data_IF_787683990056
#
_entry.id   IF_787683990056
#
_cell.length_a   1.000
_cell.length_b   1.000
_cell.length_c   1.000
_cell.angle_alpha   90.00
_cell.angle_beta   90.00
_cell.angle_gamma   90.00
#
_symmetry.space_group_name_H-M   'P 1'
#
loop_
_entity.id
_entity.type
_entity.pdbx_description
1 polymer ?
#
# COMPACT_ATOMS: atom_id res chain seq x y z
N UNK A 1 15.17 -52.90 -51.17
CA UNK A 1 15.16 -53.00 -49.67
C UNK A 1 14.59 -52.39 -48.91
N UNK A 2 13.30 -52.29 -48.26
CA UNK A 2 12.12 -51.35 -47.75
C UNK A 2 12.53 -51.53 -46.14
N UNK A 3 12.81 -50.26 -45.67
CA UNK A 3 12.95 -49.94 -44.52
C UNK A 3 11.56 -48.56 -43.65
N UNK A 4 10.61 -49.93 -43.35
CA UNK A 4 9.87 -48.60 -42.15
C UNK A 4 10.58 -48.98 -40.89
N UNK A 5 9.91 -47.47 -40.15
CA UNK A 5 10.29 -47.32 -39.07
C UNK A 5 9.69 -46.11 -38.30
N UNK A 6 8.69 -46.70 -37.66
CA UNK A 6 7.44 -45.79 -37.01
C UNK A 6 7.58 -44.76 -36.40
N UNK A 7 6.39 -43.39 -36.23
CA UNK A 7 6.10 -42.81 -35.12
C UNK A 7 5.98 -43.21 -33.91
N UNK A 8 6.66 -43.27 -33.27
CA UNK A 8 5.99 -42.77 -31.80
C UNK A 8 5.24 -41.49 -31.12
N UNK A 9 4.72 -41.20 -30.66
CA UNK A 9 3.85 -39.70 -29.88
C UNK A 9 3.64 -40.41 -28.91
N UNK A 10 4.46 -39.87 -28.25
CA UNK A 10 4.07 -39.80 -26.42
C UNK A 10 3.48 -38.48 -26.05
N UNK A 11 2.23 -38.20 -25.82
CA UNK A 11 1.61 -37.50 -24.74
C UNK A 11 2.10 -37.72 -23.27
N UNK A 12 2.31 -36.54 -22.85
CA UNK A 12 2.14 -35.98 -21.27
C UNK A 12 1.00 -35.61 -20.89
N UNK A 13 0.26 -36.46 -20.78
CA UNK A 13 -0.61 -35.65 -19.57
C UNK A 13 -0.68 -36.13 -17.89
N UNK A 14 0.30 -34.52 -17.82
CA UNK A 14 0.38 -34.98 -16.48
C UNK A 14 -0.53 -33.72 -15.48
N UNK A 15 -1.36 -34.89 -14.86
CA UNK A 15 -2.42 -34.44 -14.31
C UNK A 15 -2.66 -33.78 -12.91
N UNK A 16 -3.73 -33.01 -12.45
CA UNK A 16 -3.40 -32.01 -11.83
C UNK A 16 -3.46 -33.47 -10.29
N UNK A 17 -2.28 -32.76 -9.22
CA UNK A 17 -2.67 -33.92 -8.20
C UNK A 17 -3.09 -33.15 -7.31
N UNK A 18 -4.51 -33.87 -6.89
CA UNK A 18 -5.01 -33.07 -5.76
C UNK A 18 -4.24 -33.62 -4.53
N UNK A 19 -4.03 -32.62 -3.79
CA UNK A 19 -3.31 -32.76 -2.07
C UNK A 19 -3.61 -31.07 -1.52
N UNK A 20 -4.51 -30.49 -1.98
CA UNK A 20 -4.56 -29.04 -1.20
C UNK A 20 -5.52 -29.59 -0.24
N UNK A 21 -5.71 -29.75 1.50
CA UNK A 21 -6.44 -29.88 2.34
C UNK A 21 -6.44 -28.40 3.17
N UNK A 22 -7.57 -27.61 2.97
CA UNK A 22 -7.79 -26.18 3.72
C UNK A 22 -7.95 -26.64 5.43
N UNK A 23 -7.30 -26.13 6.24
CA UNK A 23 -7.31 -25.82 7.24
C UNK A 23 -8.94 -25.14 7.59
N UNK A 24 -9.70 -25.82 8.64
CA UNK A 24 -10.99 -25.51 9.46
C UNK A 24 -10.40 -24.00 10.01
N UNK A 25 -12.01 -22.76 9.87
CA UNK A 25 -12.38 -22.05 10.38
C UNK A 25 -13.79 -22.44 10.16
N UNK A 26 -14.61 -22.70 11.23
CA UNK A 26 -16.34 -23.34 11.23
C UNK A 26 -17.14 -22.63 10.48
N UNK A 27 -17.90 -22.90 9.82
CA UNK A 27 -19.17 -22.34 9.37
C UNK A 27 -19.77 -22.58 8.19
N UNK A 28 -21.07 -23.10 7.65
CA UNK A 28 -21.01 -24.04 6.33
C UNK A 28 -21.26 -23.28 5.15
N UNK A 29 -20.44 -23.52 3.79
CA UNK A 29 -20.90 -23.67 2.72
C UNK A 29 -20.88 -25.32 2.18
N UNK A 30 -21.93 -25.53 2.04
CA UNK A 30 -22.57 -27.11 1.49
C UNK A 30 -22.11 -26.87 0.05
N UNK A 31 -20.97 -28.04 0.03
CA UNK A 31 -20.15 -28.00 -1.57
C UNK A 31 -20.50 -29.57 -1.77
N UNK A 32 -21.75 -30.15 -1.84
CA UNK A 32 -21.43 -31.38 -2.76
C UNK A 32 -20.65 -32.89 -2.29
N UNK A 33 -21.42 -33.38 -1.68
CA UNK A 33 -21.32 -35.06 -1.54
C UNK A 33 -21.43 -35.82 -2.67
N UNK A 34 -19.91 -36.18 -2.69
CA UNK A 34 -19.52 -37.56 -3.58
C UNK A 34 -17.79 -37.66 -2.75
N UNK A 35 -18.72 -38.91 -1.87
CA UNK A 35 -17.20 -39.53 -0.96
C UNK A 35 -17.51 -40.33 -1.63
N UNK A 36 -16.00 -40.97 -2.40
CA UNK A 36 -15.45 -42.30 -2.24
C UNK A 36 -14.22 -42.63 -1.64
N UNK A 37 -14.65 -44.15 -1.25
CA UNK A 37 -13.76 -44.85 -0.12
C UNK A 37 -12.46 -44.60 0.65
N UNK A 38 -11.82 -44.77 1.42
CA UNK A 38 -11.10 -44.57 2.15
C UNK A 38 -9.42 -45.29 1.54
N UNK A 39 -8.56 -44.68 0.92
CA UNK A 39 -7.46 -45.17 1.22
C UNK A 39 -6.34 -44.70 2.57
N UNK A 40 -6.12 -45.58 2.87
CA UNK A 40 -5.14 -45.59 4.28
C UNK A 40 -4.19 -44.02 3.93
N UNK A 41 -3.96 -43.53 4.80
CA UNK A 41 -3.38 -41.81 4.34
C UNK A 41 -1.86 -42.59 5.37
N UNK A 42 -1.03 -42.75 4.41
CA UNK A 42 0.27 -42.97 5.51
C UNK A 42 0.81 -41.72 5.60
N UNK A 43 1.82 -41.86 6.97
CA UNK A 43 2.42 -40.75 7.80
C UNK A 43 2.61 -40.01 7.08
N UNK A 44 2.29 -38.34 7.16
CA UNK A 44 2.90 -37.59 6.26
C UNK A 44 4.23 -37.19 7.18
N UNK A 45 5.19 -37.04 5.86
CA UNK A 45 6.79 -36.71 6.67
C UNK A 45 6.66 -35.34 7.67
N UNK A 46 7.80 -34.82 7.96
CA UNK A 46 7.87 -33.51 9.19
C UNK A 46 7.84 -32.55 8.19
N UNK A 47 7.08 -31.15 8.13
CA UNK A 47 5.67 -30.40 7.61
C UNK A 47 7.41 -29.99 7.00
N UNK A 48 7.84 -30.01 5.83
CA UNK A 48 8.94 -28.76 5.13
C UNK A 48 8.59 -27.70 4.80
N UNK A 49 6.92 -26.86 4.51
CA UNK A 49 7.29 -25.55 4.81
C UNK A 49 5.73 -25.40 5.63
N UNK A 50 5.31 -24.43 6.23
CA UNK A 50 4.06 -23.87 6.19
C UNK A 50 3.73 -22.69 5.23
N UNK A 51 2.45 -23.05 4.39
CA UNK A 51 1.56 -21.32 3.58
C UNK A 51 1.14 -21.20 4.38
N UNK A 52 1.51 -19.53 4.37
CA UNK A 52 0.32 -19.00 5.35
C UNK A 52 -0.57 -18.26 4.31
N UNK A 53 -1.94 -18.51 4.28
CA UNK A 53 -3.09 -18.24 3.36
C UNK A 53 -2.54 -16.31 3.98
N UNK A 54 -2.09 -15.40 3.16
CA UNK A 54 -1.81 -14.13 3.26
C UNK A 54 -3.16 -13.66 2.73
N UNK A 55 -3.82 -13.02 2.72
CA UNK A 55 -4.93 -12.15 1.94
C UNK A 55 -4.22 -11.02 0.93
N UNK A 56 -4.35 -12.06 -0.48
CA UNK A 56 -3.76 -10.74 -1.62
C UNK A 56 -4.30 -9.70 -2.03
N UNK A 57 -5.35 -9.46 -1.45
CA UNK A 57 -6.17 -8.18 -0.89
C UNK A 57 -5.43 -7.25 -0.09
N UNK A 58 -4.37 -7.73 0.64
CA UNK A 58 -3.22 -6.71 1.71
C UNK A 58 -4.63 -7.03 3.15
N UNK A 59 -4.19 -6.79 3.80
CA UNK A 59 -4.82 -5.90 5.09
C UNK A 59 -6.25 -5.32 4.82
N UNK A 60 -7.56 -5.80 5.01
CA UNK A 60 -8.45 -5.67 4.56
C UNK A 60 -9.16 -4.80 6.04
N UNK A 61 -8.54 -4.17 6.40
CA UNK A 61 -8.85 -2.99 7.43
C UNK A 61 -10.46 -2.16 7.32
N UNK A 62 -11.22 -2.54 7.31
CA UNK A 62 -12.55 -1.81 6.70
C UNK A 62 -12.98 -0.21 6.97
N UNK A 63 -11.92 -0.06 8.05
CA UNK A 63 -11.45 1.40 8.95
C UNK A 63 -10.83 2.26 8.13
N UNK A 64 -9.70 1.41 7.07
CA UNK A 64 -9.13 2.27 6.83
C UNK A 64 -9.19 3.34 5.63
N UNK A 65 -9.37 4.72 5.78
CA UNK A 65 -9.62 5.71 4.41
C UNK A 65 -9.25 5.80 3.30
N UNK A 66 -7.47 5.71 3.41
CA UNK A 66 -6.72 4.89 2.14
C UNK A 66 -7.20 4.36 1.42
N UNK A 67 -7.50 4.66 0.09
CA UNK A 67 -7.49 4.04 -0.96
C UNK A 67 -6.06 2.89 -1.59
N UNK A 68 -5.68 1.66 -1.43
CA UNK A 68 -5.22 1.37 -1.68
C UNK A 68 -4.03 1.47 -0.93
N UNK A 69 -3.82 1.54 0.16
CA UNK A 69 -2.77 1.79 1.63
C UNK A 69 -1.45 0.85 1.30
N UNK A 70 -1.72 -0.26 0.44
CA UNK A 70 -0.51 -1.61 0.65
C UNK A 70 -0.10 -1.50 -1.21
N UNK A 71 -0.64 -0.82 -1.66
CA UNK A 71 -0.36 -1.09 -3.21
C UNK A 71 -0.69 -1.79 -3.98
N UNK A 72 -1.79 -3.29 -3.63
CA UNK A 72 -2.06 -4.33 -4.12
C UNK A 72 -3.08 -3.93 -5.11
N UNK A 73 -3.85 -2.76 -5.78
CA UNK A 73 -4.97 -2.21 -6.35
C UNK A 73 -4.01 -1.41 -7.44
N UNK A 74 -2.70 -0.61 -6.85
CA UNK A 74 -1.90 -0.23 -8.51
C UNK A 74 -0.74 -1.04 -9.35
N UNK A 75 -1.32 -0.97 -10.27
CA UNK A 75 -0.84 -1.80 -11.49
C UNK A 75 0.75 -0.70 -12.20
N UNK A 76 0.96 -1.51 -12.96
CA UNK A 76 2.41 -0.91 -13.98
C UNK A 76 1.32 -0.21 -14.93
N UNK A 77 -0.15 -0.18 -15.22
CA UNK A 77 -0.98 0.34 -15.97
C UNK A 77 -2.39 1.62 -15.63
N UNK A 78 -2.13 1.56 -13.74
CA UNK A 78 -2.66 2.46 -12.98
C UNK A 78 -2.23 2.79 -11.92
N UNK A 79 -2.78 4.52 -11.49
CA UNK A 79 -2.52 4.48 -10.06
C UNK A 79 -3.68 4.57 -9.01
N UNK A 80 -3.85 3.85 -8.79
CA UNK A 80 -5.26 3.82 -7.51
C UNK A 80 -5.11 3.95 -6.30
N UNK A 81 -5.47 5.16 -5.58
CA UNK A 81 -5.17 5.59 -4.69
C UNK A 81 -4.52 6.59 -4.43
N UNK A 82 -3.18 6.22 -5.25
CA UNK A 82 -1.57 7.19 -5.13
C UNK A 82 -1.47 8.05 -6.24
N UNK A 83 -0.75 9.09 -6.08
CA UNK A 83 -0.04 9.56 -7.82
C UNK A 83 1.13 9.86 -7.00
N UNK A 84 2.02 9.62 -7.94
CA UNK A 84 3.50 9.95 -8.10
C UNK A 84 3.77 11.65 -8.96
N UNK A 85 4.84 12.28 -8.41
CA UNK A 85 4.59 14.29 -8.32
C UNK A 85 6.10 14.22 -8.26
N UNK A 86 6.84 14.67 -9.95
CA UNK A 86 7.52 14.63 -10.16
C UNK A 86 8.11 16.36 -10.04
N UNK A 87 9.09 16.85 -10.22
CA UNK A 87 9.53 18.67 -10.61
C UNK A 87 8.87 18.84 -11.89
N UNK A 88 8.46 17.83 -12.92
CA UNK A 88 7.73 18.08 -14.30
C UNK A 88 6.48 17.84 -14.22
N UNK A 89 5.98 17.40 -12.95
CA UNK A 89 4.38 16.92 -13.00
C UNK A 89 3.68 15.77 -12.65
N UNK A 90 2.75 15.10 -12.77
CA UNK A 90 2.76 13.66 -12.51
C UNK A 90 3.88 12.90 -13.17
N UNK A 91 4.36 11.61 -12.23
CA UNK A 91 5.42 10.65 -12.81
C UNK A 91 4.42 9.32 -13.08
N UNK A 92 5.12 8.50 -13.40
CA UNK A 92 4.97 6.95 -13.38
C UNK A 92 5.09 6.45 -11.42
N UNK A 93 4.22 5.90 -10.85
CA UNK A 93 4.27 5.64 -9.74
C UNK A 93 5.10 4.28 -10.30
N UNK A 94 6.22 4.10 -9.33
CA UNK A 94 6.97 2.65 -9.33
C UNK A 94 6.84 2.04 -7.88
N UNK A 95 7.02 0.58 -8.69
CA UNK A 95 6.23 -0.27 -7.83
C UNK A 95 7.53 -1.37 -7.49
N UNK A 96 7.61 -1.69 -6.76
CA UNK A 96 8.28 -3.27 -5.99
C UNK A 96 7.53 -4.92 -5.71
N UNK A 97 7.49 -6.09 -5.90
CA UNK A 97 6.65 -7.23 -5.66
C UNK A 97 7.43 -7.91 -4.59
N UNK A 98 7.09 -8.67 -3.86
CA UNK A 98 7.23 -9.97 -2.96
C UNK A 98 8.35 -9.70 -1.65
N UNK A 99 9.08 -10.54 -1.98
CA UNK A 99 9.37 -10.87 -0.46
C UNK A 99 10.44 -9.02 0.50
N UNK A 100 10.63 -8.15 -0.61
CA UNK A 100 11.02 -7.08 -0.36
C UNK A 100 10.06 -6.40 0.58
N UNK A 101 8.72 -6.34 0.10
CA UNK A 101 7.52 -5.53 0.72
C UNK A 101 6.93 -5.99 2.01
N UNK A 102 6.79 -5.17 2.94
CA UNK A 102 6.29 -5.50 4.30
C UNK A 102 5.33 -6.22 4.25
N UNK A 103 3.99 -6.49 3.31
CA UNK A 103 3.00 -6.60 2.70
C UNK A 103 3.26 -8.56 2.09
N UNK A 104 4.62 -8.30 1.80
CA UNK A 104 5.05 -9.94 1.08
C UNK A 104 4.06 -9.54 -0.46
N UNK A 105 3.78 -8.78 -0.74
CA UNK A 105 3.01 -8.94 -2.12
C UNK A 105 3.39 -7.62 -2.99
N UNK A 106 2.74 -6.53 -2.76
CA UNK A 106 3.74 -4.99 -3.41
C UNK A 106 3.89 -3.96 -2.50
N UNK A 107 4.38 -2.61 -2.95
CA UNK A 107 4.77 -1.77 -2.47
C UNK A 107 5.28 -0.76 -3.22
N UNK A 108 5.07 0.55 -2.56
CA UNK A 108 5.46 1.62 -3.49
C UNK A 108 6.82 2.24 -3.34
N UNK A 109 7.39 2.61 -4.52
CA UNK A 109 8.84 3.03 -4.63
C UNK A 109 8.83 4.48 -5.18
N UNK A 110 9.77 5.14 -3.74
CA UNK A 110 9.68 6.20 -3.80
C UNK A 110 11.28 6.99 -4.08
N UNK A 111 11.54 7.82 -4.81
CA UNK A 111 12.68 8.15 -4.93
C UNK A 111 12.99 9.71 -4.55
N UNK A 112 13.96 10.45 -4.31
CA UNK A 112 14.40 11.79 -3.63
C UNK A 112 13.37 13.22 -4.98
N UNK A 113 13.63 12.49 -5.84
CA UNK A 113 12.90 13.38 -7.07
C UNK A 113 11.45 13.25 -8.03
N UNK A 114 10.42 11.89 -6.67
CA UNK A 114 9.39 11.95 -6.67
C UNK A 114 9.06 12.04 -5.42
N UNK A 115 7.29 12.43 -5.31
CA UNK A 115 6.72 12.42 -3.52
C UNK A 115 5.48 11.40 -4.41
N UNK A 116 5.24 10.63 -3.56
CA UNK A 116 4.19 10.16 -3.47
C UNK A 116 2.91 10.67 -2.87
N UNK A 117 1.50 11.24 -3.08
CA UNK A 117 0.39 11.28 -2.25
C UNK A 117 -0.68 10.60 -2.70
N UNK A 118 -1.03 9.82 -0.99
CA UNK A 118 -2.13 9.40 -1.23
C UNK A 118 -3.48 10.33 -0.76
N UNK A 119 -4.56 9.58 -1.63
CA UNK A 119 -5.96 10.35 -1.07
C UNK A 119 -6.93 9.14 0.20
N UNK A 120 -7.30 10.14 0.66
CA UNK A 120 -7.94 9.35 1.70
C UNK A 120 -9.55 9.92 1.72
N UNK A 121 -10.58 8.88 1.76
CA UNK A 121 -11.61 9.21 2.23
C UNK A 121 -11.98 10.43 3.30
N UNK A 122 -12.76 10.76 3.64
CA UNK A 122 -13.50 12.10 4.47
C UNK A 122 -13.37 11.17 5.73
N UNK A 123 -12.19 11.58 7.17
CA UNK A 123 -13.08 10.87 7.90
C UNK A 123 -14.31 11.98 9.02
N UNK A 124 -14.93 11.06 9.58
CA UNK A 124 -16.15 12.19 10.12
C UNK A 124 -15.65 13.12 11.50
N UNK A 125 -16.38 13.22 12.28
CA UNK A 125 -15.87 14.70 13.11
C UNK A 125 -14.89 13.69 14.56
N UNK A 126 -14.35 12.42 14.28
CA UNK A 126 -12.92 11.75 15.33
C UNK A 126 -11.65 12.54 14.68
N UNK A 127 -10.69 12.65 15.26
CA UNK A 127 -9.53 13.10 15.13
C UNK A 127 -8.77 11.39 14.05
N UNK A 128 -7.64 11.41 13.77
CA UNK A 128 -7.07 11.01 12.44
C UNK A 128 -5.95 10.10 13.11
N UNK A 129 -5.58 9.08 12.92
CA UNK A 129 -4.71 8.00 13.09
C UNK A 129 -3.79 7.63 11.81
N UNK A 130 -2.74 8.48 11.89
CA UNK A 130 -2.16 7.99 10.10
C UNK A 130 -1.07 7.10 10.88
N UNK A 131 -0.84 5.41 10.02
CA UNK A 131 0.20 4.63 10.10
C UNK A 131 0.56 4.16 8.83
N UNK A 132 2.33 4.49 8.88
CA UNK A 132 2.70 4.33 7.12
C UNK A 132 4.16 3.13 7.08
N UNK A 133 4.60 2.34 6.78
CA UNK A 133 5.61 1.88 6.97
C UNK A 133 6.49 2.20 5.91
N UNK A 134 7.75 2.76 6.25
CA UNK A 134 9.11 3.05 5.12
C UNK A 134 10.32 2.03 5.02
N UNK A 135 10.92 1.77 4.20
CA UNK A 135 12.29 1.00 4.47
C UNK A 135 12.96 1.99 3.63
N UNK A 136 13.69 2.70 3.96
CA UNK A 136 15.45 3.26 3.55
C UNK A 136 16.16 2.89 3.51
N UNK A 137 17.06 3.25 2.18
CA UNK A 137 18.30 2.43 2.30
C UNK A 137 18.95 2.91 2.71
N UNK A 138 18.63 3.38 3.73
CA UNK A 138 19.98 3.91 4.70
C UNK A 138 18.92 3.21 6.61
N UNK A 139 20.08 3.59 7.33
CA UNK A 139 19.93 3.36 8.61
C UNK A 139 19.00 5.03 9.29
N UNK A 140 18.82 5.74 8.54
CA UNK A 140 18.20 6.83 9.24
C UNK A 140 16.32 7.01 8.99
N UNK A 141 15.69 6.78 10.03
CA UNK A 141 14.06 6.76 9.34
C UNK A 141 14.11 8.55 9.05
N UNK A 142 14.51 9.38 9.49
CA UNK A 142 14.39 10.96 9.13
C UNK A 142 14.65 11.29 7.89
N UNK A 143 15.14 10.60 6.71
CA UNK A 143 15.14 11.03 5.62
C UNK A 143 13.72 10.75 5.09
N UNK A 144 13.21 10.00 5.23
CA UNK A 144 11.37 9.64 5.18
C UNK A 144 10.67 10.92 5.72
N UNK A 145 10.15 11.27 4.90
CA UNK A 145 9.03 12.57 5.59
C UNK A 145 7.46 12.69 5.03
N UNK A 146 7.01 12.01 6.27
CA UNK A 146 5.31 11.67 5.98
C UNK A 146 4.46 12.83 6.48
N UNK A 147 3.62 13.19 5.53
CA UNK A 147 2.44 14.48 6.42
C UNK A 147 1.54 14.68 6.25
N UNK A 148 0.33 14.75 7.06
CA UNK A 148 -0.97 14.85 6.41
C UNK A 148 -1.38 16.14 6.38
N UNK A 149 -2.13 16.16 4.94
CA UNK A 149 -2.40 17.32 4.38
C UNK A 149 -3.52 17.58 3.83
N UNK A 150 -4.45 19.12 3.58
CA UNK A 150 -5.66 19.05 3.01
C UNK A 150 -5.19 18.77 1.19
N UNK A 151 -6.29 18.00 0.92
CA UNK A 151 -6.11 17.86 -0.76
C UNK A 151 -6.53 19.07 -1.56
N UNK A 152 -7.89 19.83 -0.86
CA UNK A 152 -9.41 20.68 -1.59
C UNK A 152 -8.65 22.27 -1.25
N UNK A 153 -7.41 22.20 -0.18
CA UNK A 153 -7.03 23.96 -0.29
C UNK A 153 -6.37 23.80 -1.61
N UNK A 154 -6.03 25.24 -1.94
CA UNK A 154 -4.94 26.18 -2.96
C UNK A 154 -4.15 26.27 -2.29
N UNK A 155 -3.39 26.35 -0.77
CA UNK A 155 -2.97 26.22 0.13
C UNK A 155 -2.31 25.20 0.74
N UNK A 156 -1.83 24.84 1.18
CA UNK A 156 -0.72 23.57 2.06
C UNK A 156 -0.98 24.12 3.36
N UNK A 157 -1.73 23.64 3.88
CA UNK A 157 -2.12 22.85 5.47
C UNK A 157 -2.09 21.83 5.59
N UNK A 158 -1.01 22.00 6.41
CA UNK A 158 -0.70 20.63 7.16
C UNK A 158 -1.57 20.50 8.30
N UNK A 159 -2.14 19.00 8.42
CA UNK A 159 -3.12 18.56 9.02
C UNK A 159 -1.78 17.59 10.59
N UNK A 160 -0.99 16.99 10.24
CA UNK A 160 0.02 16.48 11.29
C UNK A 160 1.23 16.17 10.04
N UNK A 161 2.92 16.43 11.12
CA UNK A 161 3.84 16.07 10.55
C UNK A 161 3.99 14.69 11.33
N UNK A 162 4.33 13.46 10.44
CA UNK A 162 3.82 11.82 10.54
C UNK A 162 5.49 11.68 11.54
N UNK A 163 5.85 11.23 12.11
CA UNK A 163 7.31 11.32 12.66
C UNK A 163 7.85 9.80 13.12
N UNK A 164 8.68 9.15 12.22
CA UNK A 164 9.22 7.85 12.48
C UNK A 164 8.59 7.23 14.39
N UNK A 165 8.45 6.28 14.65
CA UNK A 165 8.23 5.89 15.65
C UNK A 165 9.47 5.66 16.81
N UNK A 166 10.57 5.05 16.10
CA UNK A 166 12.06 5.07 16.06
C UNK A 166 13.08 5.86 15.25
N UNK A 167 13.96 6.85 15.30
CA UNK A 167 15.13 7.25 13.99
C UNK A 167 15.82 6.14 13.74
N UNK A 168 15.28 4.58 13.77
CA UNK A 168 16.40 3.68 13.06
C UNK A 168 15.67 2.66 12.94
N UNK A 169 15.59 1.93 11.44
CA UNK A 169 14.55 0.92 11.25
C UNK A 169 14.32 -0.11 12.01
N UNK A 170 13.74 -0.90 12.15
CA UNK A 170 13.09 -1.94 13.19
C UNK A 170 14.51 -3.40 12.27
N UNK A 171 14.40 -4.82 12.79
CA UNK A 171 15.51 -5.50 12.41
C UNK A 171 15.42 -5.66 11.01
N UNK A 172 13.96 -5.66 9.91
CA UNK A 172 13.84 -5.99 8.70
C UNK A 172 14.20 -4.78 8.01
N UNK A 173 14.57 -3.50 8.96
CA UNK A 173 15.04 -2.68 7.90
C UNK A 173 13.89 -1.57 7.21
N UNK A 174 12.24 -1.48 8.48
CA UNK A 174 11.35 -1.08 8.23
C UNK A 174 11.48 0.07 9.54
N UNK A 175 10.95 1.20 8.97
CA UNK A 175 10.57 2.42 9.93
C UNK A 175 9.14 2.79 9.92
N UNK A 176 8.20 2.21 11.26
CA UNK A 176 6.88 2.79 11.75
C UNK A 176 7.02 4.54 11.62
N UNK A 177 6.48 5.00 11.09
CA UNK A 177 5.64 6.40 10.94
C UNK A 177 4.33 5.89 11.43
N UNK A 178 4.06 6.94 12.41
CA UNK A 178 2.41 6.58 13.51
C UNK A 178 2.12 8.22 14.28
N UNK A 179 1.10 8.68 13.75
CA UNK A 179 0.83 9.74 14.51
C UNK A 179 -0.61 10.02 14.51
N UNK A 180 -1.08 11.22 15.24
CA UNK A 180 -2.52 11.15 15.40
C UNK A 180 -2.81 12.88 14.88
N UNK A 181 -3.77 13.10 13.96
CA UNK A 181 -3.65 14.29 13.39
C UNK A 181 -5.24 14.99 14.12
N UNK A 182 -5.50 16.18 14.00
CA UNK A 182 -7.32 16.76 14.41
C UNK A 182 -7.88 15.94 13.45
N UNK A 183 -9.11 15.96 13.66
CA UNK A 183 -10.19 16.00 13.12
C UNK A 183 -10.70 16.96 12.00
N UNK A 184 -10.81 16.73 10.46
CA UNK A 184 -11.11 17.56 9.69
C UNK A 184 -12.34 17.41 8.33
N UNK A 185 -13.08 18.60 8.29
CA UNK A 185 -14.39 18.41 6.97
C UNK A 185 -13.90 18.29 5.82
N UNK A 186 -12.27 18.55 5.80
CA UNK A 186 -11.35 18.45 3.99
C UNK A 186 -11.01 17.52 3.80
N UNK A 187 -11.16 16.73 2.87
CA UNK A 187 -10.49 15.62 2.26
C UNK A 187 -9.01 15.58 2.88
N UNK A 188 -8.26 14.61 3.14
CA UNK A 188 -7.31 14.35 3.86
C UNK A 188 -6.37 13.80 3.13
N UNK A 189 -5.00 14.21 2.56
CA UNK A 189 -4.34 13.49 1.46
C UNK A 189 -3.12 13.45 2.49
N UNK A 190 -2.11 12.26 2.58
CA UNK A 190 -0.67 11.58 2.45
C UNK A 190 0.03 11.73 1.79
N UNK A 191 1.25 13.14 2.22
CA UNK A 191 2.44 12.99 1.39
C UNK A 191 3.22 12.42 2.00
N UNK A 192 4.37 11.89 1.23
CA UNK A 192 5.49 11.15 1.55
C UNK A 192 6.50 11.53 0.91
N UNK A 193 7.59 12.19 1.26
CA UNK A 193 9.04 12.27 0.45
C UNK A 193 9.94 11.60 0.91
N UNK A 194 10.70 11.25 0.29
CA UNK A 194 12.30 10.51 0.22
C UNK A 194 13.57 11.85 0.34
N UNK A 195 14.27 12.11 1.36
CA UNK A 195 15.68 13.24 1.11
C UNK A 195 17.00 11.80 1.02
N UNK A 196 16.78 11.01 0.31
CA UNK A 196 17.99 9.95 0.43
C UNK A 196 18.89 10.51 -0.45
N UNK A 197 19.62 9.95 -1.15
CA UNK A 197 20.87 10.61 -1.76
C UNK A 197 19.94 9.73 -3.39
N UNK A 198 20.33 10.59 -4.92
CA UNK A 198 19.38 10.82 -5.86
C UNK A 198 19.40 9.02 -6.65
N UNK A 199 20.31 8.15 -6.25
CA UNK A 199 20.32 7.15 -6.72
C UNK A 199 19.50 5.86 -6.10
N UNK A 200 19.31 6.05 -4.46
CA UNK A 200 18.54 5.17 -3.54
C UNK A 200 16.91 5.41 -3.39
N UNK A 201 16.13 4.69 -3.22
CA UNK A 201 15.23 4.31 -3.59
C UNK A 201 14.39 3.75 -2.13
N UNK A 202 13.60 4.87 -1.31
CA UNK A 202 13.00 4.00 -0.29
C UNK A 202 11.70 3.23 -0.73
N UNK A 203 11.26 2.28 0.18
CA UNK A 203 9.70 0.84 -0.28
C UNK A 203 8.74 1.92 1.19
N UNK A 204 7.74 2.08 0.51
CA UNK A 204 6.93 2.41 1.20
C UNK A 204 5.44 1.51 0.95
N UNK A 205 5.02 1.28 2.27
CA UNK A 205 3.90 -0.06 2.34
C UNK A 205 2.81 -0.03 3.32
N UNK A 206 2.15 -0.39 3.40
CA UNK A 206 1.28 -0.92 4.72
C UNK A 206 1.03 0.68 5.09
N UNK A 207 0.51 1.50 4.50
CA UNK A 207 -0.61 3.08 5.29
C UNK A 207 -2.29 2.70 5.41
N UNK A 208 -2.03 3.28 6.29
CA UNK A 208 -3.60 3.62 6.67
C UNK A 208 -3.62 4.53 7.40
N UNK A 209 -5.02 5.55 6.98
CA UNK A 209 -5.51 6.49 7.58
C UNK A 209 -7.33 6.13 8.30
N UNK A 210 -7.50 6.08 9.53
CA UNK A 210 -8.39 5.56 10.29
C UNK A 210 -8.84 6.77 11.11
N UNK A 211 -10.13 6.37 12.37
CA UNK A 211 -9.95 7.07 13.46
C UNK A 211 -9.11 6.44 14.79
N UNK A 212 -8.67 7.63 15.36
CA UNK A 212 -7.77 7.45 16.11
C UNK A 212 -8.38 7.15 17.30
N UNK A 213 -8.22 6.22 18.41
CA UNK A 213 -8.44 6.37 19.56
C UNK A 213 -9.10 7.28 20.41
N UNK A 214 -10.07 7.13 21.24
CA UNK A 214 -9.72 8.46 22.16
C UNK A 214 -8.99 8.51 23.35
N UNK A 215 -8.34 7.55 23.39
CA UNK A 215 -7.06 8.02 24.31
C UNK A 215 -6.17 8.05 23.79
N UNK A 216 -5.61 8.34 22.35
CA UNK A 216 -4.76 8.20 21.22
C UNK A 216 -4.20 10.09 22.04
N UNK A 217 -2.32 10.27 22.15
CA UNK A 217 -1.80 11.29 22.47
C UNK A 217 -1.91 12.05 20.64
N UNK A 218 -2.15 13.19 21.02
CA UNK A 218 -2.39 14.06 19.68
C UNK A 218 -0.78 13.95 19.43
N UNK A 219 -0.06 13.73 17.85
CA UNK A 219 1.08 14.13 17.51
C UNK A 219 1.65 15.81 17.43
N UNK A 220 2.64 16.12 18.82
CA UNK A 220 2.55 17.60 18.43
C UNK A 220 2.89 18.23 17.31
N UNK A 221 1.66 19.75 17.37
CA UNK A 221 1.15 20.41 16.33
C UNK A 221 1.50 20.91 15.12
N UNK A 222 0.82 20.49 14.44
CA UNK A 222 1.39 21.03 12.81
C UNK A 222 2.20 22.34 13.00
N UNK A 223 3.36 22.17 13.08
CA UNK A 223 4.12 23.54 12.71
C UNK A 223 4.33 23.76 11.47
N UNK A 224 5.07 25.09 11.57
CA UNK A 224 5.35 25.50 9.73
C UNK A 224 6.19 24.31 9.14
N UNK A 225 5.99 23.14 8.38
CA UNK A 225 6.61 22.59 7.23
C UNK A 225 7.99 22.74 7.39
N UNK A 226 8.99 21.96 7.14
CA UNK A 226 10.20 22.82 6.94
C UNK A 226 9.90 23.03 5.11
N UNK A 227 10.78 24.30 5.01
CA UNK A 227 10.23 25.12 3.48
C UNK A 227 11.07 24.16 2.21
N UNK A 228 11.13 22.95 2.40
CA UNK A 228 11.51 22.11 1.26
C UNK A 228 10.36 21.47 1.00
N UNK A 229 9.51 20.77 2.31
CA UNK A 229 8.84 20.01 2.49
C UNK A 229 7.36 20.80 1.95
N UNK A 230 7.05 21.68 2.37
CA UNK A 230 6.15 22.91 1.80
C UNK A 230 6.02 22.89 0.35
N UNK A 231 7.31 23.17 -0.01
CA UNK A 231 7.95 23.29 -1.84
C UNK A 231 7.50 22.03 -2.52
N UNK A 232 7.69 20.73 -1.91
CA UNK A 232 7.16 19.51 -2.79
C UNK A 232 5.69 19.75 -2.72
N UNK A 233 5.17 19.56 -0.65
CA UNK A 233 3.56 19.78 -0.86
C UNK A 233 2.84 20.96 -2.18
N UNK A 234 3.40 21.96 -2.18
CA UNK A 234 2.39 23.10 -3.08
C UNK A 234 2.68 22.75 -4.41
N UNK A 235 3.84 21.64 -4.73
CA UNK A 235 3.93 21.19 -6.13
C UNK A 235 3.13 19.76 -6.67
N UNK A 236 3.14 18.79 -5.20
CA UNK A 236 1.72 17.90 -5.45
C UNK A 236 0.26 18.78 -5.42
N UNK A 237 -0.06 19.46 -4.68
CA UNK A 237 -1.49 20.01 -4.98
C UNK A 237 -1.39 21.16 -6.25
N UNK A 238 -0.93 21.74 -6.65
CA UNK A 238 -0.85 21.94 -7.55
C UNK A 238 -0.91 21.05 -8.93
N UNK A 239 -0.18 20.22 -9.35
CA UNK A 239 -0.39 19.35 -10.16
C UNK A 239 -1.67 18.68 -9.93
N UNK A 240 -1.92 18.13 -8.51
CA UNK A 240 -3.94 17.46 -8.19
C UNK A 240 -4.62 18.41 -8.88
N UNK A 241 -4.87 19.87 -8.42
CA UNK A 241 -5.70 21.06 -8.76
C UNK A 241 -5.46 20.82 -10.62
N UNK A 242 -4.75 20.79 -10.94
CA UNK A 242 -4.31 20.95 -12.26
C UNK A 242 -5.16 19.95 -13.47
N UNK A 243 -4.89 18.61 -12.89
CA UNK A 243 -5.32 17.29 -13.64
C UNK A 243 -6.54 16.84 -13.12
N UNK A 244 -6.95 17.24 -12.22
CA UNK A 244 -8.20 16.89 -11.35
C UNK A 244 -9.23 17.67 -11.75
N UNK A 245 -9.63 17.66 -12.77
CA UNK A 245 -11.04 18.42 -13.25
C UNK A 245 -12.26 17.65 -13.45
N UNK A 246 -12.73 17.76 -12.31
CA UNK A 246 -13.95 16.69 -12.63
C UNK A 246 -15.23 17.71 -12.56
N UNK A 247 -15.84 17.11 -13.98
CA UNK A 247 -17.02 17.97 -14.60
C UNK A 247 -16.85 19.34 -14.79
N UNK A 248 -17.97 19.91 -15.63
CA UNK A 248 -18.49 21.19 -15.77
C UNK A 248 -19.17 21.14 -14.45
N UNK A 249 -19.42 22.25 -13.40
CA UNK A 249 -20.47 22.66 -12.35
C UNK A 249 -21.74 22.27 -14.02
N UNK A 250 -22.96 21.58 -13.49
CA UNK A 250 -24.40 21.32 -13.83
C UNK A 250 -24.56 22.86 -13.98
N UNK A 251 -25.05 23.24 -15.72
CA UNK A 251 -25.50 24.69 -15.55
C UNK A 251 -26.61 25.07 -14.71
N UNK A 252 -26.67 26.51 -13.87
CA UNK A 252 -27.52 26.26 -13.49
C UNK A 252 -28.78 26.66 -13.75
N UNK A 253 -29.70 25.70 -13.15
CA UNK A 253 -31.34 25.40 -13.51
C UNK A 253 -31.56 27.12 -13.50
N UNK A 254 -32.17 27.27 -14.99
CA UNK A 254 -33.08 28.88 -15.09
C UNK A 254 -34.25 28.93 -14.15
#
# INVERSE_FOLDING_TARGET
MSARFGLALSAFIAGCGADERVGASGGPLDAGADAHEDAPVGEAGPPIRSVELRNPFGGADPDNLLVDGDFELTSGSGQFGWRAISSGGEALLRRETGGLCRSGVSCGVLTPETDLLAFAARPGDSDLLVVLWAKPPSSDCTLTVVSLIQCTSPFVVTLADVSATNPAPDASGWCEFRGVAPATEQRPCLLVSSFEDAEQRTLIDAASLGAAPPSAARSIGAGAPRAEVAARARRALRVVHESTRFGRPPPAEP
#
